data_IF_044728438659
#
_entry.id   IF_044728438659
#
_cell.length_a   1.000
_cell.length_b   1.000
_cell.length_c   1.000
_cell.angle_alpha   90.00
_cell.angle_beta   90.00
_cell.angle_gamma   90.00
#
_symmetry.space_group_name_H-M   'P 1'
#
loop_
_entity.id
_entity.type
_entity.pdbx_description
1 polymer ?
#
# COMPACT_ATOMS: atom_id res chain seq x y z
N UNK A 1 23.56 16.51 32.14
CA UNK A 1 22.15 16.30 32.07
C UNK A 1 21.99 15.02 31.77
N UNK A 2 22.41 14.00 32.78
CA UNK A 2 22.30 12.36 32.65
C UNK A 2 20.38 12.04 32.55
N UNK A 3 19.83 11.57 31.62
CA UNK A 3 18.74 11.05 31.66
C UNK A 3 18.37 10.14 32.54
N UNK A 4 16.95 10.15 33.01
CA UNK A 4 17.22 8.86 34.23
C UNK A 4 16.56 7.29 33.11
N UNK A 5 16.62 6.16 33.81
CA UNK A 5 16.35 5.01 32.74
C UNK A 5 15.19 5.49 32.50
N UNK A 6 13.58 5.49 33.29
CA UNK A 6 12.91 5.83 32.77
C UNK A 6 12.47 6.59 31.56
N UNK A 7 13.35 7.91 31.49
CA UNK A 7 13.40 8.54 29.99
C UNK A 7 13.62 7.91 28.91
N UNK A 8 14.96 7.43 29.13
CA UNK A 8 15.45 6.70 28.32
C UNK A 8 14.52 5.43 27.98
N UNK A 9 14.01 4.75 28.17
CA UNK A 9 13.27 3.47 27.92
C UNK A 9 12.05 4.38 26.99
N UNK A 10 11.73 5.38 27.76
CA UNK A 10 10.35 6.00 26.82
C UNK A 10 10.96 6.62 25.72
N UNK A 11 12.15 6.96 25.30
CA UNK A 11 12.23 7.78 24.09
C UNK A 11 12.41 6.44 23.20
N UNK A 12 13.59 5.32 23.75
CA UNK A 12 13.80 4.37 23.00
C UNK A 12 12.16 3.51 22.32
N UNK A 13 11.05 3.35 23.20
CA UNK A 13 9.92 2.51 22.82
C UNK A 13 9.80 3.75 21.58
N UNK A 14 9.49 4.69 21.27
CA UNK A 14 9.47 5.66 20.23
C UNK A 14 10.33 5.13 18.68
N UNK A 15 11.72 4.39 18.54
CA UNK A 15 11.92 3.64 17.84
C UNK A 15 10.80 2.76 16.65
N UNK A 16 10.26 2.13 17.60
CA UNK A 16 9.74 1.20 16.97
C UNK A 16 8.57 1.36 16.05
N UNK A 17 8.02 1.99 16.28
CA UNK A 17 7.22 3.39 14.89
C UNK A 17 7.60 3.27 14.20
N UNK A 18 9.07 3.61 14.04
CA UNK A 18 10.13 4.28 12.49
C UNK A 18 10.17 2.49 11.87
N UNK A 19 10.58 1.68 12.66
CA UNK A 19 11.08 0.21 11.85
C UNK A 19 9.45 -0.37 11.29
N UNK A 20 8.70 -0.16 12.14
CA UNK A 20 7.65 -0.33 11.83
C UNK A 20 7.05 0.32 10.07
N UNK A 21 7.06 1.62 9.87
CA UNK A 21 6.89 2.66 8.87
C UNK A 21 7.41 2.24 7.96
N UNK A 22 9.17 1.84 7.82
CA UNK A 22 9.81 1.79 6.98
C UNK A 22 9.41 0.10 6.88
N UNK A 23 9.02 -0.92 7.45
CA UNK A 23 8.50 -1.89 6.44
C UNK A 23 7.66 -1.69 5.84
N UNK A 24 6.31 -1.11 5.94
CA UNK A 24 5.31 -0.62 5.37
C UNK A 24 5.79 0.18 3.75
N UNK A 25 6.30 0.74 4.21
CA UNK A 25 7.27 1.48 2.76
C UNK A 25 7.85 0.53 2.11
N UNK A 26 8.79 -0.41 2.18
CA UNK A 26 9.66 -1.62 1.49
C UNK A 26 9.21 -2.17 1.02
N UNK A 27 7.88 -2.81 2.11
CA UNK A 27 7.26 -3.97 1.81
C UNK A 27 5.76 -4.19 1.18
N UNK A 28 4.85 -3.32 1.44
CA UNK A 28 3.80 -3.15 1.04
C UNK A 28 3.55 -1.72 -0.03
N UNK A 29 4.13 -1.08 0.00
CA UNK A 29 4.51 0.45 -0.81
C UNK A 29 5.24 0.28 -1.97
N UNK A 30 6.43 -1.02 -2.13
CA UNK A 30 6.98 -1.54 -3.24
C UNK A 30 8.85 -0.15 -3.00
N UNK A 31 8.72 0.11 -2.25
CA UNK A 31 10.09 0.86 -1.81
C UNK A 31 11.48 0.04 -2.35
N UNK A 32 11.02 -1.30 -2.00
CA UNK A 32 12.23 -1.76 -1.68
C UNK A 32 12.04 -3.12 -3.50
N UNK A 33 10.94 -2.66 -3.94
CA UNK A 33 10.99 -3.67 -5.67
C UNK A 33 11.59 -2.70 -6.33
N UNK A 34 12.77 -1.09 -5.85
CA UNK A 34 13.18 -0.78 -6.62
C UNK A 34 14.54 -1.19 -7.51
N UNK A 35 14.84 -1.20 -8.80
CA UNK A 35 15.34 -1.34 -9.66
C UNK A 35 16.55 -0.55 -10.11
N UNK A 36 17.87 -0.84 -10.27
CA UNK A 36 19.00 0.36 -10.64
C UNK A 36 18.24 1.51 -11.82
N UNK A 37 18.17 2.90 -11.97
CA UNK A 37 17.53 3.94 -12.26
C UNK A 37 18.33 5.19 -12.17
N UNK A 38 18.11 5.46 -13.32
CA UNK A 38 18.52 7.00 -12.93
C UNK A 38 18.13 8.29 -11.62
N UNK A 39 19.07 8.72 -11.16
CA UNK A 39 19.09 9.66 -10.44
C UNK A 39 17.55 9.82 -9.81
N UNK A 40 16.91 10.79 -11.37
CA UNK A 40 15.73 11.89 -11.34
C UNK A 40 14.42 10.83 -11.15
N UNK A 41 14.77 9.31 -11.51
CA UNK A 41 13.68 8.03 -11.41
C UNK A 41 13.51 7.72 -10.03
N UNK A 42 14.91 7.89 -9.21
CA UNK A 42 15.06 7.04 -7.64
C UNK A 42 13.69 8.42 -6.63
N UNK A 43 14.19 9.80 -6.90
CA UNK A 43 13.54 11.14 -6.68
C UNK A 43 11.79 10.66 -6.81
N UNK A 44 11.70 10.77 -7.88
CA UNK A 44 9.86 10.66 -8.54
C UNK A 44 9.50 9.30 -7.60
N UNK A 45 10.31 8.17 -7.76
CA UNK A 45 9.88 7.25 -7.07
C UNK A 45 9.88 7.39 -5.98
N UNK A 46 10.49 8.05 -4.88
CA UNK A 46 10.13 8.39 -3.72
C UNK A 46 9.25 9.26 -3.38
N UNK A 47 9.11 10.20 -4.35
CA UNK A 47 8.24 10.65 -4.15
C UNK A 47 6.77 10.30 -4.02
N UNK A 48 6.55 9.54 -4.91
CA UNK A 48 5.47 8.60 -5.23
C UNK A 48 4.94 7.89 -4.20
N UNK A 49 5.98 7.03 -3.63
CA UNK A 49 5.80 6.40 -2.36
C UNK A 49 5.98 7.02 -1.12
N UNK A 50 5.75 8.30 -0.88
CA UNK A 50 5.84 9.11 0.22
C UNK A 50 4.94 9.58 0.03
N UNK A 51 4.37 10.32 -1.07
CA UNK A 51 3.03 10.54 -0.72
C UNK A 51 1.48 9.34 -0.82
N UNK A 52 1.53 8.24 -1.02
CA UNK A 52 0.99 7.08 -0.96
C UNK A 52 0.97 6.81 0.27
N UNK A 53 2.20 7.02 1.21
CA UNK A 53 2.21 6.86 2.50
C UNK A 53 1.66 7.81 3.29
N UNK A 54 1.81 9.09 3.03
CA UNK A 54 1.10 10.46 3.35
C UNK A 54 -0.09 10.46 3.31
N UNK A 55 -1.09 9.83 2.07
CA UNK A 55 -2.15 9.49 1.86
C UNK A 55 -2.70 8.24 3.38
N UNK A 56 -2.37 7.02 3.42
CA UNK A 56 -2.36 6.24 4.74
C UNK A 56 -2.53 6.54 5.22
N UNK A 57 -1.75 7.82 5.89
CA UNK A 57 -1.58 8.04 7.49
C UNK A 57 -2.48 8.86 7.57
N UNK A 58 -2.42 9.97 6.33
CA UNK A 58 -4.29 10.75 6.53
C UNK A 58 -5.76 10.34 7.08
N UNK A 59 -5.74 8.82 6.15
CA UNK A 59 -6.78 8.20 6.17
C UNK A 59 -6.84 7.11 7.39
N UNK A 60 -6.04 7.14 8.29
CA UNK A 60 -5.36 6.38 9.48
C UNK A 60 -6.28 7.26 10.64
N UNK A 61 -6.04 8.81 10.75
CA UNK A 61 -6.11 9.59 10.85
C UNK A 61 -7.52 10.26 10.98
N UNK A 62 -8.33 10.16 9.82
CA UNK A 62 -9.54 11.03 9.45
C UNK A 62 -10.39 9.86 9.53
N UNK A 63 -10.30 8.54 9.57
CA UNK A 63 -11.25 7.36 9.37
C UNK A 63 -12.53 7.49 10.19
N UNK A 64 -13.80 7.15 9.84
CA UNK A 64 -14.95 7.16 10.47
C UNK A 64 -14.77 6.39 11.37
N UNK A 65 -15.02 6.26 12.67
CA UNK A 65 -15.41 5.47 13.83
C UNK A 65 -16.02 3.81 13.55
N UNK A 66 -16.27 3.59 12.60
CA UNK A 66 -16.80 2.31 11.72
C UNK A 66 -15.83 1.50 11.06
N UNK A 67 -14.80 2.49 10.98
CA UNK A 67 -13.76 1.78 9.91
C UNK A 67 -12.58 1.28 11.01
N UNK A 68 -12.44 1.68 12.24
CA UNK A 68 -11.44 1.26 13.24
C UNK A 68 -10.36 0.86 13.42
N UNK A 69 -9.39 1.62 11.95
CA UNK A 69 -8.12 1.53 11.49
C UNK A 69 -7.78 1.96 12.76
N UNK A 70 -6.23 1.04 13.32
CA UNK A 70 -5.69 0.91 14.40
C UNK A 70 -4.17 1.29 13.69
N UNK A 71 -4.05 0.54 13.02
CA UNK A 71 -2.44 1.07 12.17
C UNK A 71 -2.81 1.09 10.94
N UNK A 72 -1.43 1.62 9.84
CA UNK A 72 -1.76 1.60 8.69
C UNK A 72 -1.79 0.37 7.71
N UNK A 73 -1.94 -0.78 8.28
CA UNK A 73 -1.70 -1.68 7.98
C UNK A 73 -3.25 -2.45 7.59
N UNK A 74 -3.64 -1.50 8.61
CA UNK A 74 -5.36 -2.30 8.27
C UNK A 74 -5.78 -1.12 7.07
N UNK A 75 -5.68 0.71 7.20
CA UNK A 75 -5.95 0.89 5.62
C UNK A 75 -5.25 0.19 4.85
N UNK A 76 -4.46 0.02 4.50
CA UNK A 76 -3.80 -0.91 3.77
C UNK A 76 -5.02 -2.27 2.91
N UNK A 77 -4.90 -2.55 3.98
CA UNK A 77 -5.84 -3.93 3.60
C UNK A 77 -7.55 -3.45 3.55
N UNK A 78 -8.25 -2.30 4.12
CA UNK A 78 -9.51 -1.97 3.47
C UNK A 78 -9.44 -1.64 1.99
N UNK A 79 -8.45 -0.77 1.66
CA UNK A 79 -8.21 -0.39 0.60
C UNK A 79 -7.91 -1.83 -0.82
N UNK A 80 -7.14 -2.39 -0.60
CA UNK A 80 -6.93 -3.89 -1.17
C UNK A 80 -8.67 -4.95 -1.55
N UNK A 81 -8.97 -4.60 -0.01
CA UNK A 81 -10.01 -5.02 0.01
C UNK A 81 -11.32 -4.34 -1.15
N UNK A 82 -11.02 -2.90 -1.05
CA UNK A 82 -12.20 -2.20 -1.85
C UNK A 82 -11.59 -2.71 -3.15
N UNK A 83 -10.55 -2.91 -3.72
CA UNK A 83 -10.61 -2.75 -4.82
C UNK A 83 -10.94 -4.38 -5.26
N UNK A 84 -10.86 -5.44 -4.26
CA UNK A 84 -10.66 -6.81 -5.02
C UNK A 84 -11.88 -6.99 -5.04
N UNK A 85 -13.01 -6.32 -4.77
CA UNK A 85 -14.81 -6.46 -4.43
C UNK A 85 -14.97 -5.51 -6.15
N UNK A 86 -14.26 -4.24 -5.91
CA UNK A 86 -14.79 -4.23 -7.41
C UNK A 86 -14.22 -5.02 -8.52
N UNK A 87 -13.26 -5.27 -8.79
CA UNK A 87 -12.92 -6.09 -9.19
C UNK A 87 -13.43 -7.36 -9.84
N UNK A 88 -14.24 -8.09 -8.43
CA UNK A 88 -14.93 -8.83 -8.63
C UNK A 88 -16.32 -8.73 -9.25
N UNK A 89 -17.00 -7.31 -8.99
CA UNK A 89 -18.13 -7.30 -9.29
C UNK A 89 -17.89 -6.58 -10.95
N UNK A 90 -17.30 -6.10 -11.24
CA UNK A 90 -16.71 -5.88 -12.93
C UNK A 90 -16.61 -6.98 -13.82
N UNK A 91 -15.96 -8.07 -13.31
CA UNK A 91 -15.51 -9.19 -13.80
C UNK A 91 -17.10 -10.22 -13.60
N UNK A 92 -17.64 -10.21 -12.43
CA UNK A 92 -19.14 -10.23 -12.84
C UNK A 92 -19.84 -9.66 -13.73
N UNK A 93 -20.07 -8.27 -13.90
CA UNK A 93 -20.78 -7.48 -15.04
C UNK A 93 -20.57 -8.33 -15.95
N UNK A 94 -19.24 -8.23 -16.60
CA UNK A 94 -19.26 -8.66 -17.99
C UNK A 94 -19.21 -10.04 -17.77
N UNK A 95 -19.11 -11.02 -16.91
CA UNK A 95 -19.81 -12.03 -17.67
C UNK A 95 -21.14 -12.25 -17.85
N UNK A 96 -22.02 -11.36 -17.54
CA UNK A 96 -23.14 -11.73 -17.47
C UNK A 96 -23.38 -10.66 -18.73
N UNK A 97 -22.85 -10.41 -19.21
CA UNK A 97 -23.31 -9.11 -20.33
C UNK A 97 -22.28 -10.34 -21.33
N UNK A 98 -21.42 -10.91 -21.36
CA UNK A 98 -20.82 -11.22 -22.72
C UNK A 98 -20.79 -13.20 -22.85
N UNK A 99 -21.41 -13.20 -21.80
CA UNK A 99 -21.66 -14.89 -22.33
C UNK A 99 -20.11 -15.73 -22.38
N UNK A 100 -19.05 -15.17 -22.35
CA UNK A 100 -17.89 -15.34 -22.28
C UNK A 100 -16.81 -15.18 -21.58
N UNK A 101 -16.49 -16.39 -20.85
CA UNK A 101 -15.68 -16.33 -19.58
C UNK A 101 -14.50 -16.33 -20.20
N UNK A 102 -14.11 -16.32 -21.37
CA UNK A 102 -12.49 -16.39 -21.72
C UNK A 102 -11.84 -14.93 -21.82
N UNK A 103 -13.05 -14.16 -22.28
CA UNK A 103 -12.77 -12.42 -22.63
C UNK A 103 -12.72 -11.68 -20.91
N UNK A 104 -13.37 -12.11 -20.03
CA UNK A 104 -13.19 -11.91 -18.48
C UNK A 104 -12.37 -12.19 -18.20
N UNK A 105 -11.64 -13.64 -18.39
CA UNK A 105 -10.20 -13.96 -17.68
C UNK A 105 -8.94 -13.60 -18.37
N UNK A 106 -8.85 -13.08 -19.67
CA UNK A 106 -7.97 -12.05 -20.52
C UNK A 106 -7.85 -10.61 -19.98
N UNK A 107 -9.50 -10.21 -19.75
CA UNK A 107 -9.32 -8.76 -19.33
C UNK A 107 -8.94 -8.81 -17.68
N UNK A 108 -9.02 -9.69 -16.91
CA UNK A 108 -8.79 -9.17 -15.00
C UNK A 108 -7.51 -10.31 -14.70
N UNK A 109 -7.18 -11.54 -15.60
CA UNK A 109 -6.50 -12.67 -14.89
C UNK A 109 -4.74 -12.82 -15.93
N UNK A 110 -5.01 -11.89 -17.41
CA UNK A 110 -4.13 -12.07 -17.74
C UNK A 110 -3.17 -10.73 -17.69
N UNK A 111 -1.99 -11.44 -16.86
CA UNK A 111 -0.79 -9.87 -16.82
C UNK A 111 -0.40 -9.52 -18.31
N UNK A 112 -0.51 -8.44 -18.14
CA UNK A 112 -0.15 -7.62 -19.66
C UNK A 112 1.01 -8.38 -19.46
N UNK A 113 1.60 -9.08 -20.48
CA UNK A 113 3.12 -9.36 -21.17
C UNK A 113 3.72 -8.23 -20.47
N UNK A 114 5.06 -7.74 -20.32
CA UNK A 114 5.45 -6.66 -20.60
C UNK A 114 6.02 -6.66 -21.82
N UNK A 115 6.00 -6.32 -23.26
CA UNK A 115 6.95 -6.55 -24.62
C UNK A 115 7.97 -6.51 -24.44
N UNK A 116 8.96 -7.32 -24.62
CA UNK A 116 10.61 -7.44 -24.30
C UNK A 116 11.01 -5.92 -25.32
N UNK A 117 12.21 -5.85 -24.89
CA UNK A 117 12.62 -4.15 -25.62
C UNK A 117 12.96 -3.97 -27.14
#
# INVERSE_FOLDING_TARGET
MSLCPQQILSFYQKRWPIEVDNYYVKQLLGLGDFRVQSYEAVEKWFAIIFLAYTYLQWRLNHASPEERFQVVADVIRSHRRQHATQVLEAACVMARHNEDLTQVMRRFVSRGHPAPP
#
